data_IF_377302926423
#
_entry.id   IF_377302926423
#
_cell.length_a   1.000
_cell.length_b   1.000
_cell.length_c   1.000
_cell.angle_alpha   90.00
_cell.angle_beta   90.00
_cell.angle_gamma   90.00
#
_symmetry.space_group_name_H-M   'P 1'
#
loop_
_entity.id
_entity.type
_entity.pdbx_description
1 polymer ?
#
# COMPACT_ATOMS: atom_id res chain seq x y z
N UNK A 1 23.47 1.48 25.65
CA UNK A 1 22.56 0.70 25.02
C UNK A 1 21.37 1.77 24.08
N UNK A 2 21.67 1.52 22.89
CA UNK A 2 21.06 2.52 21.94
C UNK A 2 19.53 1.85 22.09
N UNK A 3 18.89 2.82 21.23
CA UNK A 3 17.26 3.07 21.20
C UNK A 3 16.95 1.81 19.84
N UNK A 4 16.29 0.94 20.24
CA UNK A 4 16.08 -0.09 19.69
C UNK A 4 14.67 -0.78 19.00
N UNK A 5 14.24 -0.66 18.00
CA UNK A 5 12.82 -0.92 17.84
C UNK A 5 12.72 -1.91 16.96
N UNK A 6 11.49 -3.36 17.37
CA UNK A 6 11.06 -4.43 16.48
C UNK A 6 10.24 -4.38 15.41
N UNK A 7 10.20 -4.17 14.68
CA UNK A 7 9.65 -4.24 13.41
C UNK A 7 8.86 -5.56 13.16
N UNK A 8 7.38 -5.75 12.97
CA UNK A 8 6.59 -6.98 12.70
C UNK A 8 6.29 -6.73 11.32
N UNK A 9 6.88 -7.29 10.41
CA UNK A 9 6.36 -7.44 8.75
C UNK A 9 7.47 -6.85 8.09
N UNK A 10 7.73 -7.81 7.29
CA UNK A 10 8.72 -7.38 5.64
C UNK A 10 8.53 -7.07 4.63
N UNK A 11 6.96 -6.44 4.62
CA UNK A 11 6.55 -5.81 3.15
C UNK A 11 7.03 -4.68 2.95
N UNK A 12 6.94 -3.30 2.38
CA UNK A 12 6.48 -2.10 1.74
C UNK A 12 6.61 -1.15 2.99
N UNK A 13 5.96 -0.98 4.24
CA UNK A 13 6.18 -0.46 5.36
C UNK A 13 7.32 -0.99 6.03
N UNK A 14 7.33 -2.10 6.31
CA UNK A 14 8.48 -2.51 7.44
C UNK A 14 10.19 -2.25 6.52
N UNK A 15 10.31 -2.92 5.64
CA UNK A 15 11.20 -2.59 5.00
C UNK A 15 11.41 -0.99 4.52
N UNK A 16 10.85 -0.48 4.26
CA UNK A 16 10.42 1.16 3.86
C UNK A 16 11.02 1.77 5.44
N UNK A 17 10.40 1.54 6.45
CA UNK A 17 11.06 1.90 7.58
C UNK A 17 12.57 1.21 8.39
N UNK A 18 12.72 0.04 8.01
CA UNK A 18 13.58 -0.57 8.42
C UNK A 18 15.21 0.45 7.61
N UNK A 19 15.35 0.44 6.42
CA UNK A 19 16.14 1.38 5.44
C UNK A 19 15.93 3.04 5.81
N UNK A 20 14.68 3.79 6.20
CA UNK A 20 15.05 4.98 7.07
C UNK A 20 16.04 4.74 8.31
N UNK A 21 15.53 4.01 9.08
CA UNK A 21 16.26 3.46 10.66
C UNK A 21 18.15 3.24 10.40
N UNK A 22 18.21 2.60 9.17
CA UNK A 22 19.62 2.71 9.10
C UNK A 22 20.21 3.81 8.79
N UNK A 23 19.55 4.68 7.66
CA UNK A 23 19.86 5.88 7.30
C UNK A 23 20.21 6.78 8.56
N UNK A 24 19.87 6.87 9.67
CA UNK A 24 20.04 7.41 11.08
C UNK A 24 20.52 6.52 12.05
N UNK A 25 21.44 5.35 11.73
CA UNK A 25 21.87 4.91 12.81
C UNK A 25 21.28 4.33 14.10
N UNK A 26 19.74 3.82 13.76
CA UNK A 26 18.52 3.65 14.94
C UNK A 26 19.19 2.39 14.54
N UNK A 27 19.23 1.38 15.68
CA UNK A 27 18.89 -0.24 16.15
C UNK A 27 17.54 -0.73 15.62
N UNK A 28 17.54 -1.65 15.20
CA UNK A 28 15.84 -2.24 14.61
C UNK A 28 16.09 -3.93 14.52
N UNK A 29 15.10 -4.47 14.81
CA UNK A 29 15.25 -5.78 14.32
C UNK A 29 13.99 -5.92 13.05
N UNK A 30 13.99 -6.41 12.21
CA UNK A 30 12.83 -6.72 11.68
C UNK A 30 12.26 -8.50 11.17
N UNK A 31 11.04 -8.77 11.72
CA UNK A 31 10.10 -10.27 12.07
C UNK A 31 9.49 -10.77 11.24
N UNK A 32 9.60 -11.42 9.79
CA UNK A 32 8.82 -11.78 8.59
C UNK A 32 8.65 -12.90 9.22
N UNK A 33 6.84 -12.90 8.96
CA UNK A 33 6.08 -14.48 9.00
C UNK A 33 6.37 -15.49 7.78
N UNK A 34 6.73 -15.22 6.65
CA UNK A 34 7.14 -15.73 5.48
C UNK A 34 8.61 -16.39 5.68
N UNK A 35 8.94 -17.15 4.81
CA UNK A 35 10.40 -18.17 4.48
C UNK A 35 11.15 -16.99 3.52
N UNK A 36 10.08 -15.88 2.71
CA UNK A 36 11.25 -15.38 1.80
C UNK A 36 10.75 -13.35 2.00
N UNK A 37 11.04 -12.49 1.97
CA UNK A 37 11.17 -11.15 2.00
C UNK A 37 10.33 -11.12 1.05
N UNK A 38 10.84 -11.36 -0.41
CA UNK A 38 9.43 -10.80 -1.38
C UNK A 38 8.65 -12.25 -2.20
N UNK A 39 7.75 -12.45 -1.79
CA UNK A 39 6.86 -14.05 -1.91
C UNK A 39 6.03 -13.54 -3.39
N UNK A 40 6.10 -14.24 -4.05
CA UNK A 40 4.97 -14.16 -5.06
C UNK A 40 3.67 -13.93 -5.05
N UNK A 41 3.58 -12.97 -3.84
CA UNK A 41 1.89 -12.44 -3.88
C UNK A 41 1.25 -11.00 -4.06
N UNK A 42 0.48 -10.98 -5.33
CA UNK A 42 0.39 -9.85 -5.79
C UNK A 42 0.48 -9.81 -7.22
N UNK A 43 0.39 -8.55 -7.73
CA UNK A 43 0.88 -8.30 -9.23
C UNK A 43 2.17 -7.40 -9.33
N UNK A 44 1.30 -6.11 -9.16
CA UNK A 44 2.08 -4.73 -9.71
C UNK A 44 1.60 -3.69 -8.65
N UNK A 45 2.49 -2.91 -8.29
CA UNK A 45 2.20 -1.60 -6.99
C UNK A 45 2.64 -0.29 -7.85
N UNK A 46 1.28 0.30 -7.95
CA UNK A 46 1.23 1.74 -8.39
C UNK A 46 2.70 2.97 -7.34
N UNK A 47 3.53 3.28 -7.41
CA UNK A 47 4.12 4.52 -6.88
C UNK A 47 3.97 6.05 -7.71
N UNK A 48 3.62 6.77 -6.52
CA UNK A 48 3.18 8.07 -6.59
C UNK A 48 4.06 8.65 -6.29
N UNK A 49 3.81 10.13 -7.31
CA UNK A 49 5.24 11.30 -6.72
C UNK A 49 5.97 11.14 -4.92
N UNK A 50 4.41 10.83 -4.25
CA UNK A 50 5.08 11.12 -2.76
C UNK A 50 5.56 9.33 -2.27
N UNK A 51 5.92 8.49 -2.44
CA UNK A 51 6.54 7.37 -2.18
C UNK A 51 7.78 7.32 -3.19
N UNK A 52 7.90 8.20 -4.14
CA UNK A 52 8.88 8.30 -5.11
C UNK A 52 9.93 8.88 -4.46
N UNK A 53 10.04 10.39 -4.28
CA UNK A 53 10.14 10.79 -3.36
C UNK A 53 10.97 10.54 -2.03
N UNK A 54 10.09 9.75 -1.65
CA UNK A 54 10.20 8.74 -0.24
C UNK A 54 11.73 7.52 -0.75
N UNK A 55 11.43 7.10 -1.79
CA UNK A 55 12.59 6.10 -2.35
C UNK A 55 13.85 6.65 -3.22
N UNK A 56 13.47 7.77 -3.47
CA UNK A 56 14.89 8.44 -3.59
C UNK A 56 15.50 8.87 -2.63
N UNK A 57 15.01 9.25 -1.74
CA UNK A 57 15.88 9.73 -0.47
C UNK A 57 16.43 8.42 0.02
N UNK A 58 16.13 7.78 -0.18
CA UNK A 58 16.36 6.25 0.52
C UNK A 58 17.40 5.27 -0.47
N UNK A 59 17.71 6.26 -1.79
CA UNK A 59 18.55 5.77 -2.65
C UNK A 59 18.06 4.44 -3.58
N UNK A 60 16.89 5.03 -3.56
CA UNK A 60 16.02 3.24 -4.73
C UNK A 60 15.66 3.60 -6.09
N UNK A 61 15.33 4.98 -6.00
CA UNK A 61 14.55 5.23 -7.18
C UNK A 61 15.35 5.14 -8.52
N UNK A 62 16.21 5.32 -8.72
CA UNK A 62 17.18 4.88 -9.90
C UNK A 62 16.98 3.46 -10.35
N UNK A 63 17.35 2.69 -9.39
CA UNK A 63 16.97 1.44 -9.51
C UNK A 63 15.21 0.85 -10.19
N UNK A 64 14.53 1.92 -9.39
CA UNK A 64 12.84 1.10 -9.69
C UNK A 64 12.99 2.17 -11.14
N UNK A 65 13.35 2.91 -11.33
CA UNK A 65 12.73 3.66 -12.35
C UNK A 65 13.58 2.96 -13.83
N UNK A 66 15.42 2.41 -13.92
CA UNK A 66 15.36 1.29 -14.41
C UNK A 66 14.61 0.59 -14.66
N UNK A 67 14.29 -0.27 -13.35
CA UNK A 67 13.11 -1.98 -13.92
C UNK A 67 12.25 -1.66 -13.89
N UNK A 68 11.30 -0.50 -13.91
CA UNK A 68 9.69 0.36 -14.30
C UNK A 68 9.84 0.17 -15.77
N UNK A 69 11.68 0.47 -16.51
CA UNK A 69 11.17 0.89 -18.27
C UNK A 69 10.76 2.04 -18.51
N UNK A 70 9.83 1.83 -19.52
CA UNK A 70 9.00 3.46 -19.90
C UNK A 70 7.73 3.45 -19.49
N UNK A 71 7.32 4.38 -18.40
CA UNK A 71 6.38 4.69 -17.31
C UNK A 71 5.57 6.06 -18.36
N UNK A 72 5.63 6.26 -19.45
CA UNK A 72 4.97 7.13 -20.44
C UNK A 72 4.19 6.71 -20.69
N UNK A 73 3.06 6.10 -20.29
CA UNK A 73 1.98 5.66 -20.76
C UNK A 73 0.62 6.15 -21.30
N UNK A 74 0.46 6.34 -22.85
CA UNK A 74 -0.54 6.23 -23.48
C UNK A 74 -1.88 5.69 -23.10
N UNK A 75 -2.56 6.67 -22.78
CA UNK A 75 -4.01 6.14 -21.89
C UNK A 75 -5.47 6.31 -23.22
N UNK A 76 -5.67 5.08 -22.91
CA UNK A 76 -7.08 4.63 -24.08
C UNK A 76 -8.35 4.70 -22.74
N UNK A 77 -9.45 4.71 -23.55
CA UNK A 77 -10.60 4.42 -22.63
C UNK A 77 -11.51 3.99 -23.85
N UNK A 78 -12.30 2.98 -23.05
CA UNK A 78 -13.79 2.37 -23.31
C UNK A 78 -15.23 2.60 -22.23
N UNK A 79 -15.70 3.24 -22.79
CA UNK A 79 -16.79 3.29 -22.21
C UNK A 79 -18.06 2.09 -22.40
N UNK A 80 -18.66 2.04 -21.36
CA UNK A 80 -19.73 0.91 -21.52
C UNK A 80 -20.75 1.70 -22.70
N UNK A 81 -21.16 2.43 -22.73
CA UNK A 81 -21.33 2.69 -24.12
C UNK A 81 -21.40 1.97 -25.97
N UNK A 82 -19.96 1.69 -25.53
CA UNK A 82 -19.25 1.43 -26.62
C UNK A 82 -18.36 2.15 -27.49
N UNK A 83 -18.27 3.11 -26.98
CA UNK A 83 -17.28 4.71 -27.18
C UNK A 83 -16.22 4.39 -26.89
N UNK A 84 -15.17 4.18 -27.90
CA UNK A 84 -13.51 4.16 -27.74
C UNK A 84 -13.15 5.44 -27.79
N UNK A 85 -12.21 5.80 -27.03
CA UNK A 85 -11.06 7.04 -27.27
C UNK A 85 -9.78 7.01 -26.53
N UNK A 86 -8.94 7.70 -27.73
CA UNK A 86 -7.72 7.32 -27.17
C UNK A 86 -7.23 8.76 -27.43
N UNK A 87 -6.52 9.02 -25.84
CA UNK A 87 -5.61 10.35 -25.69
C UNK A 87 -4.26 10.31 -26.72
N UNK A 88 -4.40 11.28 -27.85
CA UNK A 88 -3.48 11.16 -28.75
C UNK A 88 -2.15 12.88 -28.52
N UNK A 89 -3.24 13.16 -27.23
CA UNK A 89 -1.86 14.63 -26.71
C UNK A 89 -0.88 14.27 -26.61
N UNK A 90 0.32 14.72 -26.30
CA UNK A 90 1.35 14.96 -25.71
C UNK A 90 1.49 15.81 -24.86
N UNK A 91 1.99 16.42 -24.14
CA UNK A 91 2.54 15.21 -23.12
C UNK A 91 1.34 13.98 -21.98
N UNK A 92 2.04 13.40 -22.03
CA UNK A 92 0.92 12.23 -21.15
C UNK A 92 0.18 12.80 -19.73
N UNK A 93 -0.28 12.09 -19.15
CA UNK A 93 -0.18 12.26 -17.76
C UNK A 93 1.35 12.29 -16.71
N UNK A 94 1.86 11.00 -16.84
CA UNK A 94 3.07 10.40 -16.13
C UNK A 94 4.00 11.82 -16.42
N UNK A 95 3.98 12.18 -17.48
CA UNK A 95 5.00 13.30 -18.00
C UNK A 95 4.71 14.32 -17.60
N UNK A 96 3.37 14.86 -17.43
CA UNK A 96 3.05 16.40 -17.00
C UNK A 96 3.27 16.05 -15.02
N UNK A 97 3.31 15.07 -14.70
CA UNK A 97 3.37 14.91 -12.94
C UNK A 97 4.51 14.83 -12.92
N UNK A 98 5.88 14.41 -14.17
CA UNK A 98 7.34 14.58 -13.96
C UNK A 98 7.86 15.72 -13.83
N UNK A 99 7.07 16.73 -15.05
CA UNK A 99 7.56 18.03 -15.38
C UNK A 99 6.90 18.95 -13.89
N UNK A 100 6.11 18.73 -13.76
CA UNK A 100 5.64 19.43 -11.94
C UNK A 100 6.39 19.25 -10.76
N UNK A 101 5.93 18.19 -10.72
CA UNK A 101 6.88 17.82 -9.32
C UNK A 101 7.86 16.38 -9.09
N UNK A 102 9.00 16.10 -10.61
CA UNK A 102 9.83 16.28 -10.20
C UNK A 102 9.99 14.40 -10.36
N UNK A 103 9.13 13.73 -10.20
CA UNK A 103 8.76 12.31 -10.52
C UNK A 103 7.07 11.82 -10.97
N UNK A 104 7.42 10.98 -11.67
CA UNK A 104 6.19 10.16 -12.82
C UNK A 104 5.38 9.77 -11.83
N UNK A 105 4.69 9.06 -12.70
CA UNK A 105 3.73 7.59 -12.19
C UNK A 105 4.26 6.64 -12.27
N UNK A 106 4.81 5.32 -11.53
CA UNK A 106 5.34 4.02 -11.92
C UNK A 106 4.36 3.01 -11.17
N UNK A 107 4.37 1.84 -12.61
CA UNK A 107 4.21 0.54 -12.17
C UNK A 107 5.28 -0.52 -12.29
N UNK A 108 5.29 -1.48 -11.54
CA UNK A 108 6.41 -2.21 -10.92
C UNK A 108 5.95 -3.78 -10.44
N UNK A 109 6.65 -4.60 -9.95
CA UNK A 109 6.12 -6.06 -9.60
C UNK A 109 6.55 -5.59 -8.40
N UNK A 110 5.38 -5.74 -7.56
CA UNK A 110 5.22 -5.71 -6.17
C UNK A 110 6.24 -6.17 -5.39
N UNK A 111 6.71 -7.52 -6.30
CA UNK A 111 7.69 -8.66 -5.45
C UNK A 111 9.24 -7.63 -6.03
N UNK A 112 9.49 -6.87 -6.86
CA UNK A 112 10.35 -6.41 -7.68
C UNK A 112 10.95 -5.16 -6.38
N UNK A 113 10.22 -4.21 -6.11
CA UNK A 113 10.23 -3.42 -5.05
C UNK A 113 10.60 -3.82 -3.80
N UNK A 114 9.77 -4.80 -3.05
CA UNK A 114 10.77 -5.55 -2.23
C UNK A 114 11.84 -5.95 -1.93
N UNK A 115 12.34 -6.65 -3.04
CA UNK A 115 13.66 -6.65 -3.75
C UNK A 115 14.42 -5.63 -3.39
N UNK A 116 14.00 -4.59 -4.25
CA UNK A 116 15.21 -3.19 -4.34
C UNK A 116 14.97 -2.60 -2.83
N UNK A 117 13.68 -3.16 -2.26
CA UNK A 117 14.29 -2.25 -0.51
C UNK A 117 14.91 -3.61 0.37
N UNK A 118 15.07 -4.28 0.14
CA UNK A 118 15.55 -5.21 1.24
C UNK A 118 17.37 -5.33 0.66
N UNK A 119 17.46 -5.22 -0.34
CA UNK A 119 18.82 -5.43 -1.05
C UNK A 119 19.46 -4.34 -0.58
N UNK A 120 18.94 -2.66 -0.63
CA UNK A 120 19.15 -1.73 -0.11
C UNK A 120 19.86 -1.35 1.56
N UNK A 121 19.25 -2.72 1.98
CA UNK A 121 19.50 -2.26 3.35
C UNK A 121 21.38 -3.36 3.72
N UNK A 122 21.72 -2.34 4.29
CA UNK A 122 23.27 -2.76 5.17
C UNK A 122 23.25 -3.54 5.94
N UNK A 123 22.44 -4.08 6.74
CA UNK A 123 22.36 -5.07 8.03
C UNK A 123 21.45 -6.32 7.77
N UNK A 124 21.47 -6.80 6.60
CA UNK A 124 20.48 -8.21 6.19
C UNK A 124 20.12 -8.98 7.30
N UNK A 125 21.13 -8.89 8.47
CA UNK A 125 20.97 -9.89 9.34
C UNK A 125 20.71 -9.50 10.36
N UNK A 126 19.71 -8.34 9.83
CA UNK A 126 18.63 -7.77 11.14
C UNK A 126 17.24 -8.25 10.68
N UNK A 127 17.06 -8.92 9.46
CA UNK A 127 15.72 -9.09 8.75
C UNK A 127 15.92 -10.94 9.21
N UNK A 128 14.92 -11.03 9.82
CA UNK A 128 14.51 -12.45 10.10
C UNK A 128 13.20 -13.25 9.36
N UNK A 129 13.32 -13.81 8.53
CA UNK A 129 12.26 -14.72 8.34
C UNK A 129 11.96 -16.11 9.09
N UNK A 130 10.70 -16.42 8.56
CA UNK A 130 10.03 -17.61 9.51
C UNK A 130 10.16 -17.03 11.05
N UNK A 131 9.32 -15.49 11.62
CA UNK A 131 9.22 -15.02 12.34
C UNK A 131 7.85 -14.86 12.47
N UNK A 132 7.25 -15.46 12.59
CA UNK A 132 5.38 -15.12 12.86
C UNK A 132 5.35 -14.87 14.19
N UNK A 133 4.82 -13.47 14.71
CA UNK A 133 5.02 -12.89 15.91
C UNK A 133 3.50 -13.85 16.76
N UNK A 134 3.44 -13.87 17.55
CA UNK A 134 2.06 -14.82 18.52
C UNK A 134 1.75 -13.40 19.22
N UNK A 135 2.61 -13.00 20.30
CA UNK A 135 2.58 -12.36 21.67
C UNK A 135 3.38 -10.98 21.40
N UNK A 136 2.71 -9.78 22.19
CA UNK A 136 3.94 -8.85 22.73
C UNK A 136 4.08 -8.64 24.43
N UNK A 137 5.15 -9.14 25.19
CA UNK A 137 4.97 -8.53 26.16
C UNK A 137 5.48 -7.32 26.75
N UNK A 138 4.60 -6.17 27.43
CA UNK A 138 5.42 -5.16 27.95
C UNK A 138 5.80 -4.96 29.60
N UNK A 139 7.05 -5.16 29.64
CA UNK A 139 8.06 -4.30 30.61
C UNK A 139 8.43 -3.10 30.91
N UNK A 140 8.70 -3.05 31.95
CA UNK A 140 9.10 -1.60 32.28
C UNK A 140 10.40 -1.17 31.81
N UNK A 141 10.02 -0.19 30.45
CA UNK A 141 10.84 0.48 29.96
C UNK A 141 11.01 -0.05 28.25
N UNK A 142 10.48 -1.75 28.33
CA UNK A 142 11.08 -2.36 27.34
C UNK A 142 9.89 -3.32 26.64
N UNK A 143 10.13 -3.11 25.72
CA UNK A 143 8.96 -4.74 24.91
C UNK A 143 9.80 -5.99 24.37
N UNK A 144 9.07 -6.96 24.31
CA UNK A 144 9.13 -8.26 24.25
C UNK A 144 8.37 -9.41 23.24
N UNK A 145 8.78 -9.28 22.11
CA UNK A 145 7.97 -10.10 21.43
C UNK A 145 8.64 -11.30 21.16
N UNK A 146 7.17 -12.13 21.12
CA UNK A 146 7.66 -13.65 20.77
C UNK A 146 6.81 -13.99 19.43
N UNK A 147 7.72 -15.13 19.29
CA UNK A 147 7.33 -15.57 17.94
C UNK A 147 7.18 -17.43 17.88
N UNK A 148 6.50 -17.83 16.71
CA UNK A 148 5.73 -18.63 17.11
C UNK A 148 7.07 -20.46 17.19
N UNK A 149 7.91 -19.72 16.57
CA UNK A 149 9.33 -20.93 17.00
C UNK A 149 9.90 -21.10 18.65
N UNK A 150 9.05 -20.54 19.22
CA UNK A 150 9.77 -19.99 20.84
C UNK A 150 10.72 -19.21 20.68
N UNK A 151 11.33 -18.13 19.57
CA UNK A 151 12.24 -17.11 20.01
C UNK A 151 11.52 -15.78 20.44
N UNK A 152 12.54 -15.12 21.29
CA UNK A 152 12.00 -13.80 21.55
C UNK A 152 13.14 -12.63 21.41
N UNK A 153 12.51 -11.58 21.04
CA UNK A 153 13.60 -10.55 20.89
C UNK A 153 13.12 -9.09 21.72
N UNK A 154 13.55 -8.34 22.28
CA UNK A 154 13.27 -7.34 22.66
C UNK A 154 14.03 -6.00 22.28
N UNK A 155 12.81 -4.89 22.18
CA UNK A 155 13.30 -3.68 21.78
C UNK A 155 12.61 -2.46 22.95
N UNK A 156 12.95 -1.35 22.47
CA UNK A 156 12.17 0.00 22.97
C UNK A 156 10.74 -0.17 22.47
N UNK A 157 10.65 -0.15 21.36
CA UNK A 157 9.49 -0.17 20.92
C UNK A 157 8.90 -1.54 19.58
N UNK A 158 7.97 -1.06 19.63
CA UNK A 158 7.04 -2.22 18.76
C UNK A 158 6.52 -1.40 18.12
N UNK A 159 6.70 -1.92 16.28
CA UNK A 159 5.91 -1.22 15.08
C UNK A 159 5.35 -2.38 14.37
N UNK A 160 4.14 -2.42 14.05
CA UNK A 160 3.44 -2.97 13.29
C UNK A 160 3.01 -2.89 12.08
N UNK A 161 3.72 -3.67 11.14
CA UNK A 161 3.85 -3.14 9.80
C UNK A 161 3.30 -4.37 8.97
N UNK A 162 2.17 -5.27 10.00
CA UNK A 162 1.89 -6.73 9.44
C UNK A 162 0.46 -6.44 8.80
N UNK A 163 0.26 -5.31 8.19
CA UNK A 163 -0.85 -5.59 7.26
C UNK A 163 -2.25 -5.46 7.85
N UNK A 164 -3.34 -5.36 7.17
CA UNK A 164 -4.72 -5.19 8.30
C UNK A 164 -5.60 -6.22 9.11
N UNK A 165 -4.57 -7.63 8.65
CA UNK A 165 -5.42 -8.61 9.52
C UNK A 165 -3.86 -8.36 10.76
N UNK A 166 -3.56 -7.49 11.22
CA UNK A 166 -2.52 -7.43 12.25
C UNK A 166 -2.38 -8.03 13.45
N UNK A 167 -1.24 -9.04 14.19
CA UNK A 167 -1.48 -9.34 15.35
C UNK A 167 -0.81 -8.33 16.35
N UNK A 168 0.11 -7.51 15.60
CA UNK A 168 0.61 -6.64 16.45
C UNK A 168 -0.80 -5.58 17.36
N UNK A 169 -2.06 -5.05 16.48
CA UNK A 169 -2.94 -3.85 16.85
C UNK A 169 -4.15 -5.47 17.90
N UNK A 170 -4.03 -6.76 17.74
CA UNK A 170 -4.36 -7.51 18.54
C UNK A 170 -4.18 -7.32 19.96
N UNK A 171 -2.13 -7.41 19.96
CA UNK A 171 -1.54 -7.21 21.17
C UNK A 171 -1.81 -5.79 21.78
N UNK A 172 -1.96 -4.85 20.83
CA UNK A 172 -1.88 -3.54 21.39
C UNK A 172 -3.55 -3.44 21.98
N UNK A 173 -4.47 -3.90 21.42
CA UNK A 173 -5.75 -4.02 22.30
C UNK A 173 -5.93 -4.62 23.24
N UNK A 174 -5.26 -6.25 23.56
CA UNK A 174 -4.99 -7.18 24.62
C UNK A 174 -4.75 -6.23 25.82
N UNK A 175 -3.15 -5.52 25.68
CA UNK A 175 -2.86 -4.74 26.83
C UNK A 175 -3.82 -3.65 27.05
N UNK A 176 -4.44 -2.64 26.18
CA UNK A 176 -5.31 -1.57 26.21
C UNK A 176 -6.44 -1.98 27.55
N UNK A 177 -6.88 -3.39 26.92
CA UNK A 177 -8.10 -4.22 27.35
C UNK A 177 -8.13 -4.32 28.95
N UNK A 178 -6.67 -4.78 29.51
CA UNK A 178 -6.29 -5.22 30.91
C UNK A 178 -5.94 -4.08 31.87
N UNK A 179 -5.77 -2.56 30.67
CA UNK A 179 -6.09 -1.03 31.92
C UNK A 179 -7.52 -0.52 31.68
N UNK A 180 -8.31 -0.11 30.72
CA UNK A 180 -9.25 0.11 30.43
C UNK A 180 -10.00 -0.63 28.96
N UNK A 181 -10.91 -1.18 29.37
CA UNK A 181 -11.66 -1.84 28.21
C UNK A 181 -12.57 -0.99 27.28
N UNK A 182 -12.52 0.60 27.07
CA UNK A 182 -13.08 1.48 26.83
C UNK A 182 -11.78 1.89 25.47
N UNK A 183 -10.57 1.96 25.42
CA UNK A 183 -10.10 2.99 25.11
C UNK A 183 -9.85 1.67 23.30
N UNK A 184 -10.50 0.73 23.14
CA UNK A 184 -10.41 -0.28 22.04
C UNK A 184 -11.94 -0.38 21.95
N UNK A 185 -12.85 -0.47 20.51
CA UNK A 185 -13.91 -0.70 20.02
C UNK A 185 -13.91 -2.54 20.42
N UNK A 186 -14.63 -3.43 21.15
CA UNK A 186 -15.01 -4.62 21.43
C UNK A 186 -14.44 -5.46 19.92
N UNK A 187 -14.80 -4.95 18.85
CA UNK A 187 -14.51 -5.01 17.71
C UNK A 187 -14.24 -4.11 16.50
N UNK A 188 -13.13 -3.74 16.67
CA UNK A 188 -12.04 -2.94 15.74
C UNK A 188 -12.49 -3.55 14.24
N UNK A 189 -12.46 -4.57 14.11
CA UNK A 189 -12.16 -4.98 12.39
C UNK A 189 -14.20 -5.03 12.01
N UNK A 190 -14.98 -4.61 12.89
CA UNK A 190 -16.15 -4.38 12.17
C UNK A 190 -16.32 -2.55 11.22
N UNK A 191 -15.10 -2.14 11.33
CA UNK A 191 -15.03 -0.73 11.05
C UNK A 191 -13.97 -1.31 9.31
N UNK A 192 -13.86 -2.40 9.19
CA UNK A 192 -12.91 -2.43 8.43
C UNK A 192 -14.14 -3.20 7.35
N UNK A 193 -14.35 -2.86 5.94
CA UNK A 193 -15.69 -2.92 4.74
C UNK A 193 -14.98 -3.51 3.51
N UNK A 194 -15.57 -3.89 2.98
CA UNK A 194 -15.11 -4.50 1.46
C UNK A 194 -16.55 -4.35 0.76
N UNK A 195 -16.86 -2.99 -0.01
CA UNK A 195 -18.46 -3.66 -1.39
C UNK A 195 -17.46 -3.71 -2.93
N UNK A 196 -16.19 -4.35 -3.02
CA UNK A 196 -15.70 -4.41 -4.24
C UNK A 196 -14.69 -5.29 -4.20
N UNK A 197 -14.85 -6.47 -5.39
CA UNK A 197 -13.45 -7.20 -5.45
C UNK A 197 -12.62 -7.08 -6.58
N UNK A 198 -11.70 -7.76 -6.37
CA UNK A 198 -10.80 -7.52 -7.78
C UNK A 198 -9.74 -8.30 -8.48
N UNK A 199 -10.02 -9.09 -9.29
CA UNK A 199 -9.11 -9.92 -10.06
C UNK A 199 -7.82 -9.34 -10.02
N UNK A 200 -6.36 -9.70 -9.59
CA UNK A 200 -5.37 -8.78 -10.39
C UNK A 200 -4.23 -9.50 -11.16
N UNK A 201 -3.86 -9.57 -12.18
CA UNK A 201 -3.32 -10.22 -13.00
C UNK A 201 -2.06 -9.84 -13.70
N UNK A 202 -1.59 -11.02 -14.10
CA UNK A 202 -0.16 -10.31 -15.21
C UNK A 202 -0.09 -11.52 -16.34
N UNK A 203 0.07 -10.84 -17.18
CA UNK A 203 -0.23 -11.44 -18.60
C UNK A 203 0.95 -11.21 -19.48
N UNK A 204 1.17 -12.77 -20.07
CA UNK A 204 2.03 -11.95 -21.84
C UNK A 204 1.60 -10.79 -22.25
N UNK A 205 2.27 -9.72 -23.04
CA UNK A 205 1.71 -9.10 -24.38
C UNK A 205 1.54 -9.81 -24.71
N UNK A 206 -0.23 -8.99 -25.56
CA UNK A 206 -0.65 -9.89 -26.35
C UNK A 206 -0.03 -8.59 -27.75
N UNK A 207 0.04 -9.86 -29.36
CA UNK A 207 0.32 -8.96 -30.01
C UNK A 207 -0.24 -7.88 -31.31
N UNK A 208 -1.41 -8.13 -30.58
CA UNK A 208 -2.70 -7.21 -31.30
C UNK A 208 -2.81 -5.79 -30.11
N UNK A 209 -2.30 -5.91 -29.21
CA UNK A 209 -2.00 -4.34 -28.27
C UNK A 209 -0.79 -3.70 -29.12
N UNK A 210 -1.03 -2.33 -29.00
CA UNK A 210 0.11 -1.61 -29.49
C UNK A 210 1.46 -1.73 -28.96
N UNK A 211 2.26 -1.24 -29.71
CA UNK A 211 3.92 -1.71 -29.18
C UNK A 211 4.53 -0.81 -27.83
N UNK A 212 4.23 0.71 -28.24
CA UNK A 212 4.45 1.21 -26.79
C UNK A 212 3.83 1.23 -25.39
N UNK A 213 4.01 1.57 -24.77
CA UNK A 213 3.32 1.50 -23.35
C UNK A 213 2.53 2.31 -23.03
N UNK A 214 1.27 1.18 -22.94
CA UNK A 214 0.12 1.70 -22.69
C UNK A 214 -0.88 1.63 -21.49
N UNK A 215 -1.78 2.39 -20.91
CA UNK A 215 -2.64 2.37 -20.11
C UNK A 215 -4.06 1.98 -21.02
N UNK A 216 -4.82 1.14 -20.64
CA UNK A 216 -6.75 1.21 -21.08
C UNK A 216 -7.23 1.00 -19.84
N UNK A 217 -8.09 1.90 -19.88
CA UNK A 217 -9.29 2.15 -19.12
C UNK A 217 -10.98 1.61 -19.48
N UNK A 218 -11.33 0.40 -19.25
CA UNK A 218 -12.16 -0.08 -20.20
C UNK A 218 -13.27 -0.16 -18.97
N UNK A 219 -14.60 0.72 -19.22
CA UNK A 219 -16.04 0.57 -18.33
C UNK A 219 -16.80 0.56 -18.79
N UNK A 220 -17.64 -0.88 -18.01
CA UNK A 220 -18.80 -1.45 -18.06
C UNK A 220 -19.69 -1.71 -17.29
N UNK A 221 -21.09 -1.75 -17.25
CA UNK A 221 -21.93 -1.24 -16.45
C UNK A 221 -21.45 -1.85 -14.64
N UNK A 222 -21.17 -3.32 -14.81
CA UNK A 222 -21.11 -3.76 -13.40
C UNK A 222 -19.63 -3.93 -12.91
N UNK A 223 -18.60 -3.79 -13.64
CA UNK A 223 -17.01 -3.40 -13.63
C UNK A 223 -16.41 -2.75 -14.58
N UNK A 224 -15.07 -2.57 -14.39
CA UNK A 224 -13.97 -1.89 -15.03
C UNK A 224 -12.83 -2.27 -15.08
N UNK A 225 -11.92 -2.44 -15.96
CA UNK A 225 -10.34 -2.80 -16.21
C UNK A 225 -9.82 -1.44 -16.29
N UNK A 226 -8.22 -1.97 -15.75
CA UNK A 226 -7.70 -1.19 -15.80
C UNK A 226 -6.32 -2.16 -16.67
N UNK A 227 -5.65 -1.83 -17.62
CA UNK A 227 -4.45 -2.57 -18.00
C UNK A 227 -3.74 -1.88 -18.29
N UNK A 228 -2.15 -2.23 -18.55
CA UNK A 228 -0.84 -1.34 -18.20
C UNK A 228 -0.04 -2.24 -18.57
N UNK A 229 0.65 -1.39 -19.86
CA UNK A 229 2.54 -2.01 -20.20
C UNK A 229 3.50 -2.80 -18.86
N UNK A 230 3.66 -3.51 -18.81
CA UNK A 230 4.67 -3.92 -17.23
C UNK A 230 6.16 -4.48 -18.08
N UNK A 231 7.41 -4.29 -17.33
CA UNK A 231 8.79 -4.79 -17.65
C UNK A 231 8.77 -5.82 -18.34
N UNK A 232 9.16 -6.26 -19.25
CA UNK A 232 9.65 -7.85 -19.50
C UNK A 232 8.75 -8.15 -20.79
N UNK A 233 7.78 -7.29 -21.72
CA UNK A 233 7.07 -7.59 -22.24
C UNK A 233 6.03 -8.33 -22.14
N UNK A 234 5.25 -7.73 -21.00
CA UNK A 234 4.59 -8.58 -19.92
C UNK A 234 2.81 -7.21 -20.14
N UNK A 235 1.83 -7.58 -19.06
CA UNK A 235 1.06 -6.29 -19.22
C UNK A 235 0.13 -6.85 -17.34
N UNK A 236 0.09 -6.02 -16.52
CA UNK A 236 -0.62 -5.92 -15.52
C UNK A 236 -1.85 -5.36 -15.79
N UNK A 237 -2.95 -6.25 -15.08
CA UNK A 237 -4.80 -6.23 -16.04
C UNK A 237 -5.35 -6.19 -13.98
N UNK A 238 -6.15 -5.34 -14.37
CA UNK A 238 -7.10 -5.50 -13.18
C UNK A 238 -8.55 -5.65 -13.42
N UNK A 239 -9.05 -6.48 -12.69
CA UNK A 239 -10.79 -6.37 -13.29
C UNK A 239 -11.47 -6.17 -11.52
N UNK A 240 -11.97 -4.80 -11.88
CA UNK A 240 -12.83 -4.65 -10.95
C UNK A 240 -14.80 -4.83 -11.01
N UNK A 241 -15.17 -5.72 -10.14
CA UNK A 241 -16.27 -5.38 -10.10
C UNK A 241 -16.69 -5.51 -8.22
N UNK A 242 -18.90 -4.98 -8.99
CA UNK A 242 -19.31 -4.92 -7.22
C UNK A 242 -19.02 -6.12 -6.37
N UNK A 243 -19.32 -6.08 -4.99
CA UNK A 243 -20.24 -7.12 -4.75
C UNK A 243 -20.90 -6.87 -3.51
N UNK A 244 -21.76 -7.16 -2.51
CA UNK A 244 -22.97 -6.88 -1.73
C UNK A 244 -21.46 -6.29 -0.61
N UNK A 245 -21.99 -4.96 0.23
CA UNK A 245 -21.12 -4.76 1.62
C UNK A 245 -20.95 -6.12 2.56
N UNK A 246 -19.63 -5.95 2.65
CA UNK A 246 -19.31 -6.73 3.68
C UNK A 246 -18.57 -5.80 5.01
N UNK A 247 -18.67 -6.59 6.60
CA UNK A 247 -17.93 -6.09 6.91
C UNK A 247 -16.96 -6.90 7.84
N UNK A 248 -15.88 -6.73 8.27
CA UNK A 248 -14.66 -7.63 9.56
C UNK A 248 -14.27 -8.85 8.74
N UNK A 249 -15.24 -10.18 9.94
CA UNK A 249 -14.84 -11.45 9.62
C UNK A 249 -15.75 -11.51 8.66
N UNK A 250 -16.45 -11.23 7.95
CA UNK A 250 -17.73 -11.59 6.88
C UNK A 250 -17.06 -11.24 5.47
N UNK A 251 -16.03 -10.45 5.48
CA UNK A 251 -15.46 -10.23 4.09
C UNK A 251 -15.14 -11.40 3.74
N UNK A 252 -15.47 -11.88 1.95
CA UNK A 252 -15.04 -13.27 1.74
C UNK A 252 -13.65 -13.45 1.69
N UNK A 253 -12.77 -14.63 1.27
CA UNK A 253 -11.59 -15.15 1.11
C UNK A 253 -11.99 -15.89 -0.26
N UNK A 254 -11.73 -15.45 -1.69
CA UNK A 254 -11.70 -16.16 -2.54
C UNK A 254 -10.75 -17.33 -2.85
N UNK A 255 -11.55 -18.14 -3.56
CA UNK A 255 -10.64 -19.66 -4.16
C UNK A 255 -9.92 -19.10 -5.63
N UNK A 256 -9.43 -19.87 -6.54
CA UNK A 256 -8.81 -19.96 -7.39
C UNK A 256 -10.34 -20.41 -8.27
N UNK A 257 -11.31 -21.19 -8.07
CA UNK A 257 -12.50 -21.68 -8.44
C UNK A 257 -13.16 -20.61 -8.55
N UNK A 258 -13.52 -19.36 -7.35
CA UNK A 258 -14.59 -18.67 -7.82
C UNK A 258 -13.51 -17.15 -8.95
N UNK A 259 -12.26 -17.25 -8.72
CA UNK A 259 -11.59 -16.40 -9.34
C UNK A 259 -12.27 -16.62 -11.03
N UNK A 260 -11.99 -18.02 -11.48
CA UNK A 260 -12.20 -18.67 -12.33
C UNK A 260 -13.71 -18.17 -12.96
N UNK A 261 -14.46 -18.92 -12.19
CA UNK A 261 -15.87 -18.45 -12.66
C UNK A 261 -16.15 -16.73 -12.51
N UNK A 262 -15.21 -15.96 -11.89
CA UNK A 262 -15.75 -14.40 -12.29
C UNK A 262 -15.31 -14.02 -13.41
N UNK A 263 -14.15 -14.62 -13.97
CA UNK A 263 -13.31 -14.44 -15.21
C UNK A 263 -14.09 -14.76 -16.25
N UNK A 264 -14.92 -16.26 -16.56
CA UNK A 264 -15.60 -16.55 -17.30
C UNK A 264 -16.57 -16.26 -17.71
N UNK A 265 -17.45 -15.41 -16.54
CA UNK A 265 -18.38 -14.05 -17.10
C UNK A 265 -18.26 -13.47 -17.80
N UNK A 266 -17.06 -12.73 -17.70
CA UNK A 266 -16.60 -11.39 -18.52
C UNK A 266 -15.71 -12.00 -19.59
N UNK A 267 -15.94 -13.36 -19.85
CA UNK A 267 -14.35 -13.35 -21.45
C UNK A 267 -14.75 -12.44 -22.68
N UNK A 268 -16.47 -12.25 -22.72
CA UNK A 268 -16.89 -11.50 -24.13
C UNK A 268 -16.32 -9.99 -24.14
N UNK A 269 -16.15 -9.67 -22.96
CA UNK A 269 -16.46 -8.24 -22.93
C UNK A 269 -14.82 -7.87 -23.71
N UNK A 270 -14.75 -6.40 -24.51
CA UNK A 270 -13.89 -6.19 -25.23
C UNK A 270 -13.20 -5.38 -24.96
N UNK A 271 -11.94 -4.88 -24.32
CA UNK A 271 -11.35 -4.66 -24.01
C UNK A 271 -10.78 -2.78 -24.72
N UNK A 272 -10.47 -3.93 -25.93
CA UNK A 272 -10.36 -2.64 -27.13
C UNK A 272 -10.84 -3.27 -28.33
N UNK A 273 -10.94 -2.58 -29.50
CA UNK A 273 -11.53 -3.10 -30.48
C UNK A 273 -11.42 -4.50 -31.15
N UNK A 274 -9.92 -4.69 -31.30
CA UNK A 274 -9.52 -5.94 -31.00
C UNK A 274 -9.53 -7.28 -30.23
N UNK A 275 -9.38 -7.24 -28.88
CA UNK A 275 -8.81 -7.57 -27.68
C UNK A 275 -9.83 -7.77 -26.90
N UNK A 276 -10.57 -9.44 -26.62
CA UNK A 276 -11.27 -9.50 -25.07
C UNK A 276 -10.61 -9.63 -23.58
N UNK A 277 -11.36 -9.76 -22.65
CA UNK A 277 -10.72 -9.91 -21.74
C UNK A 277 -9.67 -11.33 -21.85
N UNK A 278 -10.71 -12.47 -22.72
CA UNK A 278 -10.11 -13.72 -22.62
C UNK A 278 -9.14 -13.83 -22.45
N UNK A 279 -8.55 -12.90 -24.30
CA UNK A 279 -7.41 -12.94 -24.56
C UNK A 279 -6.55 -12.64 -23.91
N UNK A 280 -6.55 -11.84 -22.53
CA UNK A 280 -5.86 -11.28 -21.80
C UNK A 280 -5.61 -12.15 -20.88
N UNK A 281 -6.61 -12.97 -20.15
CA UNK A 281 -6.78 -14.24 -19.07
C UNK A 281 -6.12 -15.64 -19.53
N UNK A 282 -6.70 -15.73 -20.79
CA UNK A 282 -5.87 -17.05 -21.00
C UNK A 282 -4.24 -17.06 -21.28
N UNK A 283 -3.49 -15.81 -21.37
CA UNK A 283 -2.32 -15.45 -21.56
C UNK A 283 -1.50 -15.38 -20.26
N UNK A 284 -2.07 -15.12 -19.02
CA UNK A 284 -1.81 -14.78 -18.01
C UNK A 284 -0.52 -15.93 -17.25
N UNK A 285 0.08 -15.11 -16.41
CA UNK A 285 1.15 -15.83 -15.76
C UNK A 285 1.26 -15.60 -14.33
N UNK A 286 0.47 -14.98 -13.70
CA UNK A 286 -0.23 -15.06 -12.41
C UNK A 286 -1.47 -13.66 -12.40
N UNK A 287 -2.39 -14.60 -11.59
CA UNK A 287 -3.79 -14.37 -11.05
C UNK A 287 -3.85 -14.79 -9.34
N UNK A 288 -4.65 -13.35 -8.69
CA UNK A 288 -5.28 -13.48 -7.49
C UNK A 288 -6.68 -12.82 -7.61
N UNK A 289 -7.49 -13.74 -6.89
CA UNK A 289 -8.78 -12.43 -6.78
C UNK A 289 -9.06 -12.47 -5.10
N UNK A 290 -9.11 -10.78 -4.82
CA UNK A 290 -9.55 -10.16 -3.44
C UNK A 290 -10.42 -9.73 -3.31
N UNK A 291 -10.92 -9.51 -1.82
CA UNK A 291 -11.58 -8.63 -1.62
C UNK A 291 -11.35 -7.12 -1.36
N UNK A 292 -11.65 -5.95 -2.03
CA UNK A 292 -11.01 -4.99 -1.64
C UNK A 292 -11.34 -3.76 0.21
N UNK A 293 -10.54 -4.51 0.72
CA UNK A 293 -11.14 -3.75 1.98
C UNK A 293 -10.28 -2.34 2.21
N UNK A 294 -11.01 -1.45 2.33
CA UNK A 294 -10.75 -0.26 3.48
C UNK A 294 -11.35 -0.09 4.64
N UNK A 295 -10.00 0.54 5.49
CA UNK A 295 -10.39 1.27 6.93
C UNK A 295 -9.46 2.34 7.03
N UNK A 296 -9.57 3.43 7.92
CA UNK A 296 -8.56 3.64 9.01
C UNK A 296 -9.08 3.42 10.32
N UNK A 297 -8.12 2.74 10.83
CA UNK A 297 -8.53 2.45 12.71
C UNK A 297 -8.56 3.72 13.56
N UNK A 298 -9.11 3.56 14.59
CA UNK A 298 -9.44 5.48 15.16
C UNK A 298 -7.88 5.37 15.83
N UNK A 299 -7.57 4.12 16.43
CA UNK A 299 -5.99 4.24 16.96
C UNK A 299 -5.01 3.64 16.71
N UNK A 300 -3.99 4.06 16.91
CA UNK A 300 -2.67 3.75 15.76
C UNK A 300 -1.66 3.17 16.85
N UNK A 301 -2.01 3.61 17.92
CA UNK A 301 -0.62 2.97 19.13
C UNK A 301 -1.31 2.94 20.55
N UNK A 302 -0.24 2.45 21.22
CA UNK A 302 -0.92 2.44 23.04
C UNK A 302 0.54 1.74 23.60
N UNK A 303 0.67 2.89 24.26
CA UNK A 303 2.12 2.87 25.12
C UNK A 303 3.48 2.81 24.27
N UNK A 304 3.56 1.07 24.47
CA UNK A 304 5.51 1.01 23.46
C UNK A 304 5.43 0.19 21.79
N UNK A 305 3.98 0.31 21.35
CA UNK A 305 3.48 -0.31 20.47
C UNK A 305 2.72 0.79 19.47
N UNK A 306 3.26 0.81 18.47
CA UNK A 306 2.89 1.44 17.11
C UNK A 306 2.40 0.57 15.92
N UNK A 307 1.42 0.68 15.31
CA UNK A 307 0.87 0.51 13.98
C UNK A 307 0.93 1.13 13.00
N UNK A 308 1.48 0.76 11.40
CA UNK A 308 1.37 1.91 10.74
C UNK A 308 1.54 0.61 9.22
N UNK A 309 1.01 1.69 8.29
CA UNK A 309 1.00 1.15 6.69
C UNK A 309 -0.37 0.03 6.70
N UNK A 310 -1.20 -0.66 6.03
CA UNK A 310 -2.50 -0.96 6.27
C UNK A 310 -2.83 -1.27 7.40
N UNK A 311 -1.99 -1.95 8.62
CA UNK A 311 -2.24 -2.39 10.19
C UNK A 311 -2.52 -0.85 11.16
N UNK A 312 -2.47 0.24 10.14
CA UNK A 312 -3.04 1.23 10.93
C UNK A 312 -3.94 2.05 9.71
N UNK A 313 -4.20 1.38 8.31
CA UNK A 313 -4.66 2.16 7.83
C UNK A 313 -4.87 1.68 6.15
N UNK A 314 -5.67 0.88 6.04
CA UNK A 314 -6.26 -0.06 4.92
C UNK A 314 -6.78 1.10 3.72
N UNK A 315 -6.37 0.97 2.60
CA UNK A 315 -6.88 2.44 1.32
C UNK A 315 -7.04 1.30 0.32
N UNK A 316 -7.66 1.14 -0.67
CA UNK A 316 -8.68 0.82 -1.55
C UNK A 316 -7.80 0.89 -2.82
N UNK A 317 -7.17 0.03 -3.45
CA UNK A 317 -6.34 -0.37 -4.47
C UNK A 317 -5.81 0.38 -5.68
N UNK A 318 -7.48 0.85 -6.17
CA UNK A 318 -7.49 1.83 -7.20
C UNK A 318 -7.04 2.87 -7.49
N UNK A 319 -6.74 3.78 -5.65
CA UNK A 319 -6.22 4.79 -5.97
C UNK A 319 -4.53 5.02 -5.94
N UNK A 320 -3.97 3.74 -6.07
CA UNK A 320 -2.26 3.64 -6.16
C UNK A 320 -1.96 3.89 -4.45
N UNK A 321 -2.50 4.40 -3.24
CA UNK A 321 -2.38 4.96 -1.99
C UNK A 321 -1.48 4.24 -0.88
N UNK A 322 -2.05 3.01 -0.74
CA UNK A 322 -1.67 1.87 -0.06
C UNK A 322 -0.30 2.10 0.25
N UNK A 323 1.04 1.71 -0.51
CA UNK A 323 1.33 1.76 -0.70
C UNK A 323 2.45 2.91 -0.33
N UNK A 324 2.24 4.06 -0.97
CA UNK A 324 2.53 5.37 -1.38
C UNK A 324 2.79 6.10 0.82
N UNK A 325 1.36 5.57 1.30
CA UNK A 325 0.86 6.00 2.56
C UNK A 325 1.81 5.44 3.53
N UNK A 326 1.62 4.25 3.28
CA UNK A 326 2.95 3.27 4.09
C UNK A 326 4.14 4.01 4.33
N UNK A 327 4.88 4.24 3.56
CA UNK A 327 5.90 4.89 3.47
C UNK A 327 6.05 6.32 4.23
N UNK A 328 4.66 6.91 3.40
CA UNK A 328 5.00 8.31 4.24
C UNK A 328 4.37 8.19 5.87
N UNK A 329 3.87 7.63 6.05
CA UNK A 329 3.97 7.10 7.56
C UNK A 329 4.79 6.44 8.71
N UNK A 330 5.60 5.70 8.07
CA UNK A 330 7.03 5.07 8.24
C UNK A 330 8.22 6.77 8.37
N UNK A 331 7.92 7.24 7.69
CA UNK A 331 8.83 8.55 7.43
C UNK A 331 9.01 9.54 8.31
N UNK A 332 7.51 9.88 8.97
CA UNK A 332 6.74 10.89 10.02
C UNK A 332 7.42 10.37 11.62
N UNK A 333 6.82 8.63 11.62
CA UNK A 333 7.40 8.20 12.54
C UNK A 333 8.97 8.30 12.77
N UNK A 334 9.37 8.01 12.24
CA UNK A 334 11.19 8.40 11.99
C UNK A 334 11.48 9.94 11.83
N UNK A 335 11.01 10.34 11.25
CA UNK A 335 11.26 11.88 11.75
C UNK A 335 10.60 12.75 13.38
N UNK A 336 9.62 12.24 13.66
CA UNK A 336 9.26 12.41 14.79
C UNK A 336 10.49 11.87 15.76
N UNK A 337 10.60 10.86 15.70
CA UNK A 337 11.23 9.91 16.71
C UNK A 337 12.46 10.48 16.87
N UNK A 338 13.35 11.01 15.88
CA UNK A 338 14.74 11.61 16.10
C UNK A 338 14.30 13.04 16.41
N UNK A 339 13.42 13.72 16.17
CA UNK A 339 13.22 14.88 16.80
C UNK A 339 13.34 14.79 18.29
N UNK A 340 12.47 14.06 18.76
CA UNK A 340 12.42 13.99 19.69
C UNK A 340 13.94 13.59 20.79
N UNK A 341 14.43 12.28 20.31
CA UNK A 341 15.98 12.10 20.72
C UNK A 341 16.76 13.03 20.39
N UNK A 342 17.20 14.00 19.79
CA UNK A 342 17.98 14.86 19.22
C UNK A 342 18.09 15.93 20.80
N UNK A 343 16.79 16.03 21.28
CA UNK A 343 16.27 17.10 21.69
C UNK A 343 16.43 16.49 23.21
N UNK A 344 17.08 15.53 23.47
CA UNK A 344 17.01 14.68 24.67
C UNK A 344 18.57 14.38 25.37
N UNK A 345 18.90 14.91 26.68
CA UNK A 345 20.16 14.71 27.59
C UNK A 345 20.97 13.52 26.92
N UNK A 346 22.02 13.65 26.72
CA UNK A 346 22.96 12.47 25.75
C UNK A 346 22.95 11.18 26.71
N UNK A 347 22.22 11.08 27.89
CA UNK A 347 22.79 10.32 28.63
C UNK A 347 20.80 9.63 28.72
N UNK A 348 19.89 9.94 28.60
CA UNK A 348 18.56 9.79 28.56
C UNK A 348 17.87 8.97 28.07
N UNK A 349 17.36 7.93 28.09
CA UNK A 349 16.64 7.07 27.20
C UNK A 349 14.90 8.05 27.41
N UNK A 350 14.42 7.63 26.01
CA UNK A 350 12.88 7.94 26.16
C UNK A 350 12.27 7.38 26.78
N UNK A 351 11.59 7.94 27.90
CA UNK A 351 10.12 7.81 28.76
C UNK A 351 8.72 7.30 27.92
N UNK A 352 7.99 6.82 28.60
CA UNK A 352 7.03 5.95 27.95
C UNK A 352 5.73 7.48 27.70
N UNK A 353 5.77 8.59 28.52
CA UNK A 353 5.13 9.70 27.80
C UNK A 353 6.23 10.47 26.31
N UNK A 354 6.98 10.16 26.64
CA UNK A 354 7.64 10.62 25.52
C UNK A 354 7.70 9.95 24.17
N UNK A 355 7.32 8.87 24.25
CA UNK A 355 7.36 7.39 23.19
C UNK A 355 5.93 7.76 23.16
N UNK A 356 4.49 8.09 23.61
CA UNK A 356 3.46 7.89 23.35
C UNK A 356 3.14 9.31 23.08
N UNK A 357 3.97 10.63 23.31
CA UNK A 357 3.70 11.62 22.51
C UNK A 357 4.59 11.82 20.88
N UNK A 358 5.28 11.01 20.82
CA UNK A 358 5.54 10.49 19.66
C UNK A 358 4.74 9.99 18.81
N UNK A 359 4.34 8.68 19.66
CA UNK A 359 3.29 8.39 18.36
C UNK A 359 1.82 8.95 18.44
N UNK A 360 1.08 10.04 19.36
CA UNK A 360 0.43 10.91 19.00
C UNK A 360 0.75 11.89 17.97
N UNK A 361 1.53 12.32 17.90
CA UNK A 361 2.29 13.26 16.72
C UNK A 361 2.27 12.36 15.54
N UNK A 362 2.47 11.00 15.54
CA UNK A 362 2.16 10.27 14.32
C UNK A 362 1.25 10.07 13.71
N UNK A 363 0.26 9.76 14.91
CA UNK A 363 -1.32 9.87 13.76
C UNK A 363 -1.80 11.09 13.75
N UNK A 364 -1.72 12.58 14.72
CA UNK A 364 -2.21 13.64 14.56
C UNK A 364 -1.99 14.00 12.93
N UNK A 365 -0.84 13.72 12.99
CA UNK A 365 -0.04 14.40 11.44
C UNK A 365 -0.21 13.40 9.87
N UNK A 366 -1.24 12.13 10.44
CA UNK A 366 -1.09 10.90 9.06
C UNK A 366 -2.11 10.99 9.24
N UNK A 367 -3.19 11.15 10.44
CA UNK A 367 -4.85 10.70 10.00
C UNK A 367 -6.15 10.64 9.19
N UNK A 368 -5.92 12.36 9.29
CA UNK A 368 -6.75 13.43 8.10
C UNK A 368 -6.25 12.73 6.36
N UNK A 369 -5.11 12.68 5.97
CA UNK A 369 -4.65 12.45 5.09
C UNK A 369 -5.14 10.77 4.88
N UNK A 370 -4.83 9.79 5.75
CA UNK A 370 -5.20 8.13 5.47
C UNK A 370 -6.99 8.05 5.52
N UNK A 371 -7.49 9.29 5.91
CA UNK A 371 -9.06 9.13 5.81
C UNK A 371 -9.45 9.88 4.33
N UNK A 372 -8.61 10.99 4.20
CA UNK A 372 -8.79 11.63 2.64
C UNK A 372 -8.66 10.76 1.61
N UNK A 373 -7.34 9.30 1.53
CA UNK A 373 -6.89 8.60 0.43
C UNK A 373 -8.03 7.18 0.37
N UNK A 374 -8.40 6.62 2.11
CA UNK A 374 -10.27 6.39 1.91
C UNK A 374 -10.99 6.75 0.90
N UNK A 375 -11.33 8.09 0.93
CA UNK A 375 -12.63 8.55 0.91
C UNK A 375 -12.47 8.23 -0.57
N UNK A 376 -10.99 8.99 -1.01
CA UNK A 376 -10.70 9.05 -2.47
C UNK A 376 -11.30 7.90 -3.07
N UNK A 377 -10.43 6.76 -2.60
CA UNK A 377 -10.72 5.07 -3.30
C UNK A 377 -12.15 5.19 -3.53
N UNK A 378 -12.98 5.44 -2.36
CA UNK A 378 -14.81 4.98 -2.09
C UNK A 378 -15.10 5.90 -3.32
N UNK A 379 -15.32 6.88 -3.56
CA UNK A 379 -15.25 7.68 -4.20
C UNK A 379 -14.96 7.30 -6.04
N UNK A 380 -13.85 6.71 -6.25
CA UNK A 380 -13.14 6.61 -7.48
C UNK A 380 -13.78 5.56 -7.42
N UNK A 381 -14.36 4.23 -6.88
CA UNK A 381 -14.98 2.98 -7.40
C UNK A 381 -16.22 3.48 -7.45
N UNK A 382 -16.94 3.93 -6.79
CA UNK A 382 -18.35 4.56 -6.83
C UNK A 382 -18.75 4.83 -8.39
N UNK A 383 -17.90 6.20 -8.85
CA UNK A 383 -17.72 6.47 -9.80
C UNK A 383 -17.49 5.38 -10.89
N UNK A 384 -16.50 4.78 -10.45
CA UNK A 384 -15.53 3.88 -12.01
C UNK A 384 -16.68 2.00 -12.05
N UNK A 385 -17.73 1.78 -11.17
CA UNK A 385 -18.24 0.75 -11.20
C UNK A 385 -19.73 0.85 -11.41
N UNK A 386 -20.18 1.85 -10.89
CA UNK A 386 -22.02 2.65 -10.33
C UNK A 386 -22.25 2.61 -11.83
N UNK A 387 -23.55 2.31 -12.02
CA UNK A 387 -24.01 3.15 -13.26
C UNK A 387 -24.50 4.82 -13.31
N UNK A 388 -23.85 5.36 -12.21
CA UNK A 388 -24.00 7.20 -11.87
C UNK A 388 -22.91 7.72 -12.62
N UNK A 389 -22.35 7.18 -13.56
CA UNK A 389 -21.12 7.29 -14.55
C UNK A 389 -21.29 8.73 -14.71
N UNK A 390 -20.71 9.54 -15.17
CA UNK A 390 -20.94 10.88 -15.96
C UNK A 390 -19.02 11.26 -16.57
N UNK A 391 -18.57 11.23 -17.62
CA UNK A 391 -17.14 11.08 -18.21
C UNK A 391 -16.53 12.20 -17.17
N UNK A 392 -17.28 13.43 -17.69
CA UNK A 392 -16.62 14.59 -16.83
C UNK A 392 -16.71 14.38 -15.20
N UNK A 393 -17.58 14.12 -14.59
CA UNK A 393 -17.03 13.64 -12.74
C UNK A 393 -16.02 12.72 -12.79
N UNK A 394 -15.91 11.46 -13.26
CA UNK A 394 -14.60 10.68 -13.62
C UNK A 394 -13.47 11.55 -13.67
N UNK A 395 -13.28 12.21 -14.86
CA UNK A 395 -11.90 13.04 -15.07
C UNK A 395 -11.62 14.03 -14.02
N UNK A 396 -12.76 14.97 -13.40
CA UNK A 396 -12.36 15.75 -12.08
C UNK A 396 -11.87 14.60 -11.52
N UNK A 397 -12.44 13.53 -11.15
CA UNK A 397 -12.17 12.72 -9.65
C UNK A 397 -10.74 12.52 -10.24
N UNK A 398 -10.41 11.62 -11.32
CA UNK A 398 -9.16 11.59 -11.27
C UNK A 398 -7.75 12.51 -11.02
N UNK A 399 -8.11 14.09 -11.79
CA UNK A 399 -7.52 15.02 -11.83
C UNK A 399 -7.59 15.92 -10.38
N UNK A 400 -8.81 16.00 -9.75
CA UNK A 400 -8.67 15.93 -8.36
C UNK A 400 -7.63 14.92 -7.54
N UNK A 401 -7.90 13.94 -7.95
CA UNK A 401 -6.75 13.09 -6.85
C UNK A 401 -5.28 13.53 -7.00
N UNK A 402 -4.65 14.38 -8.27
CA UNK A 402 -3.70 14.75 -8.43
C UNK A 402 -3.17 16.58 -8.17
N UNK A 403 -4.91 16.99 -7.46
CA UNK A 403 -5.03 18.26 -7.02
C UNK A 403 -4.34 18.09 -5.61
N UNK A 404 -5.26 17.46 -5.11
CA UNK A 404 -5.10 16.73 -3.16
C UNK A 404 -3.56 16.69 -3.46
N UNK A 405 -3.05 15.92 -3.71
CA UNK A 405 -1.87 15.94 -4.14
C UNK A 405 -0.55 17.39 -4.13
N UNK A 406 -1.49 17.94 -5.27
CA UNK A 406 -0.19 18.96 -5.48
C UNK A 406 0.01 20.28 -4.31
N UNK A 407 -1.56 20.32 -3.90
CA UNK A 407 -1.81 21.57 -2.65
C UNK A 407 -0.82 21.13 -1.47
N UNK A 408 -0.83 19.34 -0.82
CA UNK A 408 0.07 18.90 -0.17
C UNK A 408 1.38 19.03 -0.38
N UNK A 409 2.09 18.84 -1.52
CA UNK A 409 3.44 19.04 -1.76
C UNK A 409 3.76 20.35 -2.23
N UNK A 410 2.78 21.56 -2.31
CA UNK A 410 3.33 23.00 -2.48
C UNK A 410 3.73 23.81 -0.91
N UNK A 411 2.36 22.90 0.26
CA UNK A 411 2.13 23.32 1.31
C UNK A 411 3.58 23.13 1.76
N UNK A 412 4.39 21.55 2.14
CA UNK A 412 5.62 21.18 2.66
C UNK A 412 6.94 21.63 2.29
N UNK A 413 6.56 22.83 0.84
CA UNK A 413 8.37 23.16 0.91
C UNK A 413 8.62 24.65 1.31
N UNK A 414 7.94 25.07 2.49
CA UNK A 414 8.05 26.06 3.06
C UNK A 414 8.54 25.69 4.46
N UNK A 415 8.86 24.38 4.89
CA UNK A 415 9.64 23.87 6.28
C UNK A 415 10.51 22.68 5.62
#
# INVERSE_FOLDING_TARGET
MGFKIVIVGGSVSGLSLANMLEKFDIEYILLEAHSTIAPQLGASIGLLPSGLRILDQLGCYDKIRALAGDCNYRASMRLFCGKFWVDGKQPTFSERLEYRIGYPQIFIDRQTLLRVLYDKLKFKDRVLTQKRVTRVDMTEGQVKVHTADGSTYSGDIVVGADGVHSAIREEMRRHANEINSELFKPDELSGLQAESKCIFGISKRLSALPSKPLQINAFFKDCNYMILSAPGDRLYWFLFTEMNKTYGKSIPKFTKEDERILAEQHFAERVTESTTFQDIYENRLHTTLVSLEDHVFPRWYFQRIITIGDAAHKVHPISAQGGNGAMETAAILVNTLRHRMTNLPTDQKLSNDDIESVFADVQANRFSRAVDAVNQGRRTTAASIKDTFSFPAFCRLLLSSVWTEYDYASHNQEH
#
